data_IF_424079959353
#
_entry.id   IF_424079959353
#
_cell.length_a   1.000
_cell.length_b   1.000
_cell.length_c   1.000
_cell.angle_alpha   90.00
_cell.angle_beta   90.00
_cell.angle_gamma   90.00
#
_symmetry.space_group_name_H-M   'P 1'
#
loop_
_entity.id
_entity.type
_entity.pdbx_description
1 polymer ?
#
# COMPACT_ATOMS: atom_id res chain seq x y z
N UNK A 1 21.25 11.22 24.34
CA UNK A 1 21.78 10.74 23.71
C UNK A 1 21.39 10.30 22.91
N UNK A 2 20.36 11.42 21.93
CA UNK A 2 19.27 11.12 21.04
C UNK A 2 20.32 11.37 19.64
N UNK A 3 20.26 9.99 18.69
CA UNK A 3 20.44 10.13 17.35
C UNK A 3 20.53 8.73 16.91
N UNK A 4 18.54 8.64 17.58
CA UNK A 4 17.86 7.68 16.57
C UNK A 4 17.49 8.42 15.19
N UNK A 5 18.32 8.85 14.46
CA UNK A 5 17.86 9.41 13.23
C UNK A 5 18.66 8.15 12.09
N UNK A 6 17.49 7.60 11.98
CA UNK A 6 17.52 6.35 11.11
C UNK A 6 18.28 6.61 9.52
N UNK A 7 18.95 5.54 9.33
CA UNK A 7 19.54 6.00 7.88
C UNK A 7 18.77 6.36 6.74
N UNK A 8 19.30 7.26 6.23
CA UNK A 8 18.25 7.52 4.85
C UNK A 8 18.00 6.74 4.08
N UNK A 9 16.51 6.30 3.46
CA UNK A 9 16.43 5.41 2.44
C UNK A 9 17.30 4.99 1.11
N UNK A 10 17.95 3.88 1.66
CA UNK A 10 18.73 3.92 -0.35
C UNK A 10 18.25 3.56 -1.19
N UNK A 11 19.11 3.78 -2.07
CA UNK A 11 18.45 4.18 -3.54
C UNK A 11 17.72 2.79 -4.20
N UNK A 12 18.12 1.73 -3.88
CA UNK A 12 17.54 0.75 -4.26
C UNK A 12 15.93 0.50 -3.34
N UNK A 13 15.82 0.52 -1.95
CA UNK A 13 14.87 0.65 -1.52
C UNK A 13 13.89 1.69 -1.77
N UNK A 14 14.43 2.92 -2.37
CA UNK A 14 13.47 4.40 -3.13
C UNK A 14 13.45 3.79 -4.18
N UNK A 15 13.63 3.34 -4.79
CA UNK A 15 13.65 2.31 -6.47
C UNK A 15 12.51 1.47 -6.18
N UNK A 16 12.07 0.33 -5.24
CA UNK A 16 11.05 -0.55 -4.83
C UNK A 16 10.18 0.37 -4.38
N UNK A 17 10.50 1.52 -3.59
CA UNK A 17 8.52 2.02 -3.62
C UNK A 17 8.41 3.04 -4.56
N UNK A 18 9.21 3.57 -5.49
CA UNK A 18 8.67 3.67 -6.73
C UNK A 18 7.82 2.69 -7.52
N UNK A 19 8.60 1.25 -7.42
CA UNK A 19 7.63 0.30 -8.36
C UNK A 19 6.36 0.08 -7.86
N UNK A 20 6.32 -0.23 -6.09
CA UNK A 20 5.18 0.04 -5.68
C UNK A 20 4.21 1.21 -5.64
N UNK A 21 4.57 2.09 -6.10
CA UNK A 21 3.30 3.47 -5.86
C UNK A 21 2.72 3.16 -7.54
N UNK A 22 3.56 2.50 -8.50
CA UNK A 22 3.43 2.70 -9.96
C UNK A 22 1.98 1.27 -10.04
N UNK A 23 2.74 0.19 -9.50
CA UNK A 23 1.99 -0.82 -9.39
C UNK A 23 0.31 -0.11 -8.50
N UNK A 24 0.56 0.25 -7.57
CA UNK A 24 -0.65 1.14 -6.73
C UNK A 24 -1.51 1.69 -7.57
N UNK A 25 -1.04 2.33 -8.18
CA UNK A 25 -2.25 3.25 -9.93
C UNK A 25 -2.48 2.36 -10.17
N UNK A 26 -1.58 1.47 -10.66
CA UNK A 26 -2.55 0.68 -11.44
C UNK A 26 -3.82 -0.34 -10.99
N UNK A 27 -3.55 -0.57 -9.93
CA UNK A 27 -4.47 -1.32 -9.29
C UNK A 27 -5.75 -0.88 -8.47
N UNK A 28 -5.38 0.33 -8.20
CA UNK A 28 -6.44 1.64 -7.88
C UNK A 28 -7.31 1.41 -9.42
N UNK A 29 -6.72 2.07 -10.52
CA UNK A 29 -7.58 2.39 -11.56
C UNK A 29 -8.09 0.46 -11.95
N UNK A 30 -7.72 -0.29 -11.80
CA UNK A 30 -8.35 -1.58 -12.24
C UNK A 30 -9.51 -1.96 -10.61
N UNK A 31 -9.42 -1.58 -9.75
CA UNK A 31 -10.45 -2.10 -8.84
C UNK A 31 -11.27 -0.89 -8.14
N UNK A 32 -10.84 0.24 -8.26
CA UNK A 32 -12.15 1.33 -7.42
C UNK A 32 -13.44 1.12 -8.30
N UNK A 33 -13.02 0.99 -9.40
CA UNK A 33 -14.75 1.32 -10.44
C UNK A 33 -15.28 -0.11 -10.28
N UNK A 34 -14.75 -1.24 -9.75
CA UNK A 34 -15.38 -2.52 -9.02
C UNK A 34 -15.65 -2.27 -7.66
N UNK A 35 -15.92 -1.34 -6.97
CA UNK A 35 -16.19 -1.12 -5.55
C UNK A 35 -14.98 -1.32 -4.61
N UNK A 36 -13.77 -2.06 -5.04
CA UNK A 36 -12.77 -2.08 -4.19
C UNK A 36 -11.97 -0.78 -3.60
N UNK A 37 -11.84 -0.41 -2.20
CA UNK A 37 -11.56 0.95 -1.49
C UNK A 37 -10.18 0.67 -1.25
N UNK A 38 -9.44 -0.90 -1.32
CA UNK A 38 -8.37 -0.40 -0.77
C UNK A 38 -7.57 -1.87 -0.18
N UNK A 39 -6.76 -1.50 0.08
CA UNK A 39 -5.67 -3.34 0.38
C UNK A 39 -5.68 -3.24 2.01
N UNK A 40 -5.96 -4.45 2.00
CA UNK A 40 -5.88 -5.14 2.89
C UNK A 40 -4.46 -5.84 3.29
N UNK A 41 -3.57 -5.41 4.56
CA UNK A 41 -2.23 -5.90 4.78
C UNK A 41 -1.92 -6.89 6.36
N UNK A 42 -1.84 -8.23 6.15
CA UNK A 42 -2.16 -8.89 7.70
C UNK A 42 -0.81 -8.75 8.28
N UNK A 43 -0.79 -7.60 8.80
CA UNK A 43 0.20 -6.84 10.31
C UNK A 43 1.07 -8.17 11.32
N UNK A 44 1.91 -8.57 10.76
CA UNK A 44 2.65 -9.71 11.67
C UNK A 44 3.17 -9.12 13.00
N UNK A 45 3.23 -7.97 13.18
CA UNK A 45 3.59 -7.20 14.38
C UNK A 45 2.44 -6.71 15.23
N UNK A 46 1.20 -6.59 14.45
CA UNK A 46 -0.03 -6.18 15.52
C UNK A 46 -1.03 -6.80 15.42
N UNK A 47 -0.66 -8.22 15.05
CA UNK A 47 -1.50 -9.50 14.83
C UNK A 47 -2.86 -9.52 14.27
N UNK A 48 -2.70 -8.44 13.30
CA UNK A 48 -4.02 -8.09 13.25
C UNK A 48 -4.42 -7.85 11.62
N UNK A 49 -5.53 -7.83 10.80
CA UNK A 49 -5.44 -6.89 8.95
C UNK A 49 -5.51 -5.37 9.45
N UNK A 50 -4.49 -5.01 8.45
CA UNK A 50 -4.88 -3.60 8.60
C UNK A 50 -5.32 -3.16 6.82
N UNK A 51 -6.66 -2.35 7.24
CA UNK A 51 -7.14 -2.20 6.07
C UNK A 51 -6.67 -0.70 5.56
N UNK A 52 -5.76 -0.55 4.18
CA UNK A 52 -5.98 0.69 3.73
C UNK A 52 -6.43 1.46 2.59
N UNK A 53 -7.11 2.58 3.02
CA UNK A 53 -7.76 2.89 1.40
C UNK A 53 -6.85 3.10 0.27
N UNK A 54 -7.09 3.45 -0.33
CA UNK A 54 -5.92 3.45 -1.59
C UNK A 54 -5.31 4.84 -1.45
N UNK A 55 -5.99 6.22 -1.09
CA UNK A 55 -5.30 7.48 -0.94
C UNK A 55 -4.08 7.12 0.21
N UNK A 56 -4.76 6.46 0.77
CA UNK A 56 -4.11 6.17 2.50
C UNK A 56 -2.66 5.61 2.45
N UNK A 57 -2.74 4.52 1.73
CA UNK A 57 -1.11 3.48 1.09
C UNK A 57 -0.73 4.24 0.22
N UNK A 58 -1.22 4.96 -0.53
CA UNK A 58 -0.75 6.18 -1.51
C UNK A 58 0.40 6.90 -0.54
N UNK A 59 -0.16 7.90 0.37
CA UNK A 59 0.42 8.71 1.09
C UNK A 59 1.14 8.18 1.71
N UNK A 60 0.98 7.41 2.54
CA UNK A 60 2.40 6.80 3.11
C UNK A 60 3.54 5.68 2.44
N UNK A 61 3.57 5.28 1.20
CA UNK A 61 4.57 5.39 0.34
C UNK A 61 4.81 6.70 -0.42
N UNK A 62 4.52 7.62 -0.52
CA UNK A 62 5.16 8.80 -0.77
C UNK A 62 6.20 9.49 0.43
N UNK A 63 5.46 9.60 1.56
CA UNK A 63 5.62 10.03 2.86
C UNK A 63 7.31 8.94 3.23
N UNK A 64 7.08 7.59 3.09
CA UNK A 64 8.77 6.99 3.03
C UNK A 64 9.72 7.65 2.24
N UNK A 65 9.17 8.16 0.62
CA UNK A 65 10.30 8.08 0.21
C UNK A 65 10.94 9.74 0.68
N UNK A 66 9.99 10.33 1.58
CA UNK A 66 10.52 11.58 1.82
C UNK A 66 11.49 12.03 3.39
N UNK A 67 10.48 11.42 4.38
CA UNK A 67 10.51 11.61 5.89
C UNK A 67 10.99 10.37 6.13
N UNK A 68 11.26 9.22 5.71
CA UNK A 68 11.76 7.90 6.01
C UNK A 68 10.94 6.88 7.27
N UNK A 69 9.76 7.96 7.31
CA UNK A 69 8.89 7.22 8.61
C UNK A 69 7.51 7.07 8.54
N UNK A 70 7.12 5.60 8.22
CA UNK A 70 6.00 5.76 8.41
C UNK A 70 5.14 6.48 9.37
N UNK A 71 4.09 7.32 8.74
CA UNK A 71 2.94 8.14 10.12
C UNK A 71 2.08 6.60 10.68
N UNK A 72 1.32 6.74 11.99
CA UNK A 72 0.56 6.07 12.11
C UNK A 72 -0.75 6.84 11.60
N UNK A 73 -1.37 6.25 10.77
CA UNK A 73 -2.49 6.40 10.10
C UNK A 73 -4.06 5.96 11.05
N UNK A 74 -4.97 6.70 11.70
CA UNK A 74 -5.98 5.89 12.18
C UNK A 74 -6.49 4.92 11.43
N UNK A 75 -6.98 3.83 12.42
CA UNK A 75 -7.67 2.94 11.43
C UNK A 75 -9.23 3.60 10.63
N UNK A 76 -9.27 2.86 9.73
CA UNK A 76 -11.01 2.92 9.12
C UNK A 76 -11.39 2.67 10.11
N UNK A 77 -12.85 3.61 10.33
CA UNK A 77 -14.24 3.14 11.22
C UNK A 77 -14.99 2.78 10.45
N UNK A 78 -15.02 1.47 10.94
CA UNK A 78 -15.89 0.44 10.82
C UNK A 78 -15.94 -0.56 9.17
N UNK A 79 -14.59 -0.94 8.51
CA UNK A 79 -14.17 -1.10 6.98
C UNK A 79 -15.05 -2.28 7.34
N UNK A 80 -15.90 -2.13 5.70
CA UNK A 80 -16.27 -3.99 5.25
C UNK A 80 -15.36 -4.91 4.77
N UNK A 81 -14.26 -6.10 5.25
CA UNK A 81 -13.90 -6.78 4.69
C UNK A 81 -13.92 -7.15 3.20
N UNK A 82 -15.16 -7.17 2.67
CA UNK A 82 -15.72 -7.08 1.28
C UNK A 82 -14.68 -6.60 0.37
N UNK A 83 -14.85 -4.71 0.68
CA UNK A 83 -14.08 -4.07 -0.01
C UNK A 83 -12.63 -3.96 -0.43
N UNK A 84 -12.04 -4.35 0.70
CA UNK A 84 -10.53 -4.46 0.99
C UNK A 84 -10.07 -5.92 -0.47
N UNK A 85 -8.69 -5.57 -1.12
CA UNK A 85 -8.45 -6.84 -1.27
C UNK A 85 -6.88 -6.71 -1.14
N UNK A 86 -5.76 -8.33 -1.32
CA UNK A 86 -4.64 -8.43 -0.49
C UNK A 86 -3.67 -7.78 -1.87
N UNK A 87 -2.31 -7.56 -1.96
CA UNK A 87 -1.74 -7.04 -2.51
C UNK A 87 -1.51 -8.46 -3.81
N UNK A 88 -1.06 -9.37 -3.59
CA UNK A 88 -1.18 -10.62 -4.34
C UNK A 88 -2.83 -10.23 -5.28
N UNK A 89 -3.97 -10.39 -4.99
CA UNK A 89 -5.09 -10.70 -5.37
C UNK A 89 -4.90 -9.69 -6.60
N UNK A 90 -4.46 -8.20 -6.34
CA UNK A 90 -4.04 -6.99 -7.07
C UNK A 90 -3.08 -7.33 -8.27
N UNK A 91 -2.16 -7.89 -7.83
CA UNK A 91 -1.39 -8.37 -8.99
C UNK A 91 -1.72 -9.28 -9.87
N UNK A 92 -2.32 -10.28 -9.20
CA UNK A 92 -2.92 -11.30 -9.90
C UNK A 92 -4.03 -10.82 -10.90
N UNK A 93 -4.94 -9.75 -10.50
CA UNK A 93 -5.79 -9.46 -11.18
C UNK A 93 -5.18 -8.47 -12.53
N UNK A 94 -4.39 -8.07 -12.11
CA UNK A 94 -3.77 -6.65 -12.99
C UNK A 94 -2.86 -7.56 -13.87
N UNK A 95 -2.14 -8.93 -13.52
CA UNK A 95 -1.61 -9.37 -14.78
C UNK A 95 -2.15 -10.51 -15.73
N UNK A 96 -3.57 -10.96 -15.19
CA UNK A 96 -4.96 -11.22 -15.69
C UNK A 96 -5.47 -10.22 -16.80
N UNK A 97 -5.62 -9.23 -16.57
CA UNK A 97 -6.09 -7.91 -17.47
C UNK A 97 -5.27 -7.71 -18.37
N UNK A 98 -3.84 -7.85 -17.97
CA UNK A 98 -2.66 -7.63 -18.65
C UNK A 98 -2.39 -8.93 -20.14
N UNK A 99 -2.27 -9.46 -19.61
CA UNK A 99 -2.57 -10.83 -20.49
C UNK A 99 -3.42 -11.50 -21.48
N UNK A 100 -5.03 -10.61 -20.93
CA UNK A 100 -6.12 -11.30 -21.77
C UNK A 100 -5.94 -9.76 -22.88
N UNK A 101 -4.92 -9.04 -23.26
CA UNK A 101 -5.10 -8.13 -24.39
C UNK A 101 -3.73 -8.53 -25.23
#
# INVERSE_FOLDING_TARGET
>A
MDDDRGEPISEAERAELLADLADLSIYQALLEPRGVQGIVVDCVDCEQAHFHEWHLLRASLEQLLTDERMRPHEPAFDPDPHDYVSWEYCRGFADGVTTAN
#
